data_IF_227964655712
#
_entry.id   IF_227964655712
#
_cell.length_a   1.000
_cell.length_b   1.000
_cell.length_c   1.000
_cell.angle_alpha   90.00
_cell.angle_beta   90.00
_cell.angle_gamma   90.00
#
_symmetry.space_group_name_H-M   'P 1'
#
loop_
_entity.id
_entity.type
_entity.pdbx_description
1 polymer ?
#
# COMPACT_ATOMS: atom_id res chain seq x y z
N UNK A 1 7.32 11.91 8.33
CA UNK A 1 5.99 12.37 8.87
C UNK A 1 6.04 12.53 10.49
N UNK A 2 4.77 13.64 10.51
CA UNK A 2 4.88 13.56 12.36
C UNK A 2 3.48 13.47 12.60
N UNK A 3 3.61 12.79 14.00
CA UNK A 3 2.23 12.73 14.52
C UNK A 3 1.84 14.49 15.22
N UNK A 4 0.54 14.77 14.77
CA UNK A 4 -0.20 16.01 14.94
C UNK A 4 -1.25 15.50 16.53
N UNK A 5 -0.51 15.88 17.52
CA UNK A 5 -1.29 15.34 18.73
C UNK A 5 -3.16 15.98 18.76
N UNK A 6 -3.24 17.39 18.43
CA UNK A 6 -4.20 17.74 18.45
C UNK A 6 -5.40 17.20 17.39
N UNK A 7 -4.95 16.59 15.81
CA UNK A 7 -6.23 16.20 15.22
C UNK A 7 -5.53 14.62 15.39
N UNK A 8 -4.73 14.11 16.02
CA UNK A 8 -5.03 12.93 16.29
C UNK A 8 -4.72 11.84 14.58
N UNK A 9 -3.06 12.40 13.78
CA UNK A 9 -3.00 11.97 12.57
C UNK A 9 -1.81 12.81 12.42
N UNK A 10 -1.58 11.52 11.47
CA UNK A 10 0.34 11.72 10.94
C UNK A 10 0.03 12.91 9.85
N UNK A 11 0.81 13.63 10.13
CA UNK A 11 0.85 14.80 8.95
C UNK A 11 2.36 14.39 8.09
N UNK A 12 2.32 14.42 6.62
CA UNK A 12 3.51 14.20 5.66
C UNK A 12 4.02 15.65 5.70
N UNK A 13 4.86 16.19 6.58
CA UNK A 13 5.26 17.83 6.71
C UNK A 13 6.46 17.62 5.09
N UNK A 14 7.00 16.75 5.01
CA UNK A 14 7.87 16.80 3.63
C UNK A 14 8.35 15.02 3.33
N UNK A 15 8.02 15.02 2.29
CA UNK A 15 8.75 13.82 1.63
C UNK A 15 10.13 13.69 1.87
N UNK A 16 10.40 12.49 2.56
CA UNK A 16 11.75 12.04 2.52
C UNK A 16 12.80 12.05 1.31
N UNK A 17 13.22 12.92 1.00
CA UNK A 17 14.32 13.21 -0.20
C UNK A 17 15.36 12.03 -0.75
N UNK A 18 15.75 11.82 0.76
CA UNK A 18 16.55 10.51 0.55
C UNK A 18 16.39 9.25 0.80
N UNK A 19 14.80 9.08 1.21
CA UNK A 19 14.21 7.51 1.18
C UNK A 19 13.89 7.46 -0.30
N UNK A 20 13.67 8.59 -1.33
CA UNK A 20 13.00 8.34 -2.32
C UNK A 20 14.27 8.34 -3.60
N UNK A 21 15.23 9.07 -2.83
CA UNK A 21 16.29 8.95 -3.66
C UNK A 21 16.63 7.44 -3.85
N UNK A 22 16.82 7.19 -2.47
CA UNK A 22 17.12 5.29 -2.43
C UNK A 22 16.12 4.38 -3.56
N UNK A 23 15.24 4.92 -3.20
CA UNK A 23 13.75 3.95 -3.65
C UNK A 23 14.29 4.17 -5.46
N UNK A 24 14.58 5.03 -5.70
CA UNK A 24 14.49 4.84 -7.48
C UNK A 24 16.31 4.56 -7.71
N UNK A 25 17.07 4.77 -6.90
CA UNK A 25 18.66 3.45 -7.01
C UNK A 25 18.19 2.31 -6.98
N UNK A 26 17.28 1.63 -6.20
CA UNK A 26 18.02 0.40 -6.09
C UNK A 26 16.63 0.00 -7.25
N UNK A 27 15.30 0.13 -7.09
CA UNK A 27 14.26 -0.56 -7.86
C UNK A 27 14.82 0.16 -9.44
N UNK A 28 15.12 1.64 -9.95
CA UNK A 28 15.79 2.31 -11.10
C UNK A 28 14.27 2.72 -11.46
N UNK A 29 13.27 2.84 -10.74
CA UNK A 29 12.10 3.55 -10.88
C UNK A 29 12.58 4.80 -11.28
N UNK A 30 11.24 5.74 -12.42
CA UNK A 30 11.56 7.22 -12.56
C UNK A 30 10.06 7.64 -11.18
N UNK A 31 10.08 8.79 -11.23
CA UNK A 31 9.71 9.94 -9.74
C UNK A 31 7.90 8.90 -9.61
N UNK A 32 7.54 8.79 -11.39
CA UNK A 32 6.34 8.58 -11.46
C UNK A 32 5.97 7.21 -11.32
N UNK A 33 6.57 5.82 -12.04
CA UNK A 33 6.37 4.34 -11.92
C UNK A 33 6.65 4.23 -9.95
N UNK A 34 7.44 5.42 -9.45
CA UNK A 34 7.31 5.13 -7.77
C UNK A 34 6.43 4.99 -6.96
N UNK A 35 5.70 6.53 -7.42
CA UNK A 35 4.37 7.04 -7.21
C UNK A 35 3.22 6.03 -7.55
N UNK A 36 2.92 5.33 -8.73
CA UNK A 36 1.60 4.50 -9.14
C UNK A 36 2.46 3.14 -8.13
N UNK A 37 3.43 2.52 -7.62
CA UNK A 37 3.79 1.69 -6.88
C UNK A 37 3.39 1.63 -5.54
N UNK A 38 3.68 3.16 -5.02
CA UNK A 38 3.41 3.46 -3.54
C UNK A 38 1.83 3.74 -3.54
N UNK A 39 0.83 3.99 -5.06
CA UNK A 39 -0.45 4.18 -4.81
C UNK A 39 -1.18 2.64 -4.41
N UNK A 40 -0.79 2.09 -5.43
CA UNK A 40 -1.14 0.31 -5.41
C UNK A 40 -1.01 -0.42 -4.04
N UNK A 41 0.44 -0.38 -3.54
CA UNK A 41 0.24 -0.72 -2.18
C UNK A 41 -0.43 -0.02 -1.18
N UNK A 42 -0.40 1.53 -0.77
CA UNK A 42 -1.92 2.13 -0.33
C UNK A 42 -3.43 1.30 -0.49
N UNK A 43 -3.40 1.06 -1.43
CA UNK A 43 -5.10 0.52 -2.20
C UNK A 43 -5.02 -0.80 -1.01
N UNK A 44 -3.92 -1.89 -1.43
CA UNK A 44 -4.21 -2.86 -0.83
C UNK A 44 -3.84 -2.54 0.82
N UNK A 45 -3.52 -1.83 1.38
CA UNK A 45 -3.81 -1.66 2.77
C UNK A 45 -4.97 -1.07 3.32
N UNK A 46 -5.25 -0.34 2.65
CA UNK A 46 -7.18 -0.06 2.55
C UNK A 46 -8.15 -1.07 2.50
N UNK A 47 -7.97 -1.53 1.70
CA UNK A 47 -8.46 -2.63 1.30
C UNK A 47 -8.84 -3.94 2.35
N UNK A 48 -7.81 -4.06 3.23
CA UNK A 48 -7.73 -4.54 4.49
C UNK A 48 -8.43 -4.04 5.51
N UNK A 49 -8.00 -2.69 5.82
CA UNK A 49 -8.95 -2.01 6.62
C UNK A 49 -10.47 -2.30 6.35
N UNK A 50 -10.80 -1.32 5.00
CA UNK A 50 -12.35 -1.54 4.77
C UNK A 50 -12.90 -2.75 4.73
N UNK A 51 -12.39 -4.35 4.74
CA UNK A 51 -12.94 -5.49 4.93
C UNK A 51 -12.59 -6.12 6.12
N UNK A 52 -12.20 -5.32 7.56
CA UNK A 52 -11.74 -5.62 8.57
C UNK A 52 -10.85 -6.64 8.44
N UNK A 53 -10.10 -6.96 7.53
CA UNK A 53 -9.15 -8.04 7.49
C UNK A 53 -7.93 -8.07 8.52
N UNK A 54 -8.11 -8.49 9.68
CA UNK A 54 -6.67 -8.13 10.81
C UNK A 54 -5.99 -9.60 11.12
N UNK A 55 -6.66 -10.40 10.80
CA UNK A 55 -5.88 -12.27 11.42
C UNK A 55 -4.50 -11.60 10.51
N UNK A 56 -3.59 -12.43 11.01
CA UNK A 56 -2.50 -12.93 10.14
C UNK A 56 -1.75 -13.74 9.08
N UNK A 57 -3.60 -14.62 8.97
CA UNK A 57 -3.59 -15.02 7.92
C UNK A 57 -4.29 -14.38 6.54
N UNK A 58 -5.04 -13.32 6.82
CA UNK A 58 -5.62 -12.99 6.00
C UNK A 58 -5.38 -11.95 5.56
N UNK A 59 -4.07 -11.09 6.25
CA UNK A 59 -3.25 -10.52 5.85
C UNK A 59 -1.88 -11.05 5.15
N UNK A 60 -1.42 -11.88 5.60
CA UNK A 60 -0.57 -12.39 4.74
C UNK A 60 -1.03 -13.17 3.37
N UNK A 61 -2.24 -13.36 3.37
CA UNK A 61 -2.37 -13.89 1.93
C UNK A 61 -2.72 -13.32 1.10
N UNK A 62 -3.36 -11.71 1.25
CA UNK A 62 -3.60 -10.83 0.76
C UNK A 62 -2.65 -10.15 0.35
N UNK A 63 -1.08 -10.30 1.07
CA UNK A 63 0.05 -9.94 0.59
C UNK A 63 0.92 -10.83 -0.34
N UNK A 64 0.45 -11.99 -0.12
CA UNK A 64 1.21 -12.62 -0.88
C UNK A 64 0.29 -13.03 -2.30
N UNK A 65 -1.46 -12.52 -2.28
CA UNK A 65 -1.47 -12.24 -3.76
C UNK A 65 -1.31 -11.25 -4.70
N UNK A 66 -0.82 -9.88 -3.64
CA UNK A 66 0.25 -9.18 -4.23
C UNK A 66 0.91 -8.93 -4.92
N UNK A 67 1.72 -9.87 -4.56
CA UNK A 67 3.26 -10.34 -5.16
C UNK A 67 3.20 -11.23 -5.91
N UNK A 68 2.40 -12.43 -5.72
CA UNK A 68 1.98 -13.85 -7.17
C UNK A 68 1.38 -13.08 -8.18
N UNK A 69 0.26 -12.43 -7.86
CA UNK A 69 -0.97 -12.17 -9.17
C UNK A 69 -1.70 -11.13 -8.48
N UNK A 70 -1.06 -9.69 -9.01
CA UNK A 70 -1.37 -8.73 -8.42
C UNK A 70 -3.05 -8.36 -9.23
N UNK A 71 -2.73 -8.57 -10.60
CA UNK A 71 -3.92 -8.16 -11.56
C UNK A 71 -5.21 -8.91 -10.73
N UNK A 72 -5.32 -9.99 -10.43
CA UNK A 72 -6.26 -10.69 -10.18
C UNK A 72 -6.80 -10.16 -8.72
N UNK A 73 -5.54 -9.80 -7.69
CA UNK A 73 -6.39 -8.57 -6.47
C UNK A 73 -6.12 -7.64 -6.79
N UNK A 74 -6.12 -6.84 -7.51
CA UNK A 74 -6.76 -5.52 -8.09
C UNK A 74 -8.30 -5.42 -8.52
N UNK A 75 -8.64 -6.53 -9.14
CA UNK A 75 -9.56 -6.28 -9.48
C UNK A 75 -11.01 -6.72 -8.24
N UNK A 76 -10.68 -7.73 -7.27
CA UNK A 76 -11.18 -7.73 -6.12
C UNK A 76 -11.16 -6.31 -5.16
N UNK A 77 -10.66 -5.89 -5.33
CA UNK A 77 -10.21 -4.31 -4.63
C UNK A 77 -11.33 -3.65 -5.28
N UNK A 78 -10.99 -3.52 -6.54
CA UNK A 78 -11.78 -2.31 -6.97
C UNK A 78 -13.23 -2.38 -7.18
N UNK A 79 -13.65 -4.03 -7.42
CA UNK A 79 -15.00 -4.25 -6.92
C UNK A 79 -15.45 -4.15 -4.70
N UNK A 80 -14.63 -4.05 -4.47
CA UNK A 80 -14.92 -3.97 -2.59
C UNK A 80 -15.12 -5.27 -2.32
N UNK A 81 -14.76 -6.16 -2.77
CA UNK A 81 -15.01 -8.27 -2.91
C UNK A 81 -14.00 -8.45 -1.93
N UNK A 82 -14.07 -9.37 -0.97
CA UNK A 82 -13.48 -10.22 -0.30
C UNK A 82 -12.57 -11.33 -1.46
N UNK A 83 -11.45 -11.56 -1.27
CA UNK A 83 -10.90 -12.51 -1.71
C UNK A 83 -11.01 -14.22 -1.62
N UNK A 84 -11.24 -14.54 -2.67
CA UNK A 84 -11.84 -15.92 -2.46
C UNK A 84 -10.99 -17.26 -1.69
N UNK A 85 -10.94 -17.65 -0.97
CA UNK A 85 -10.60 -18.81 -0.01
C UNK A 85 -9.74 -19.66 -0.89
#
# INVERSE_FOLDING_TARGET
MQYDPKKDKLVQINKSKALFDNLKLYTGYSEVQLEADLADKERVLKYLVELNISSVDGVGRVIAEYYTDKENLMKYIAHKKVLPS
#
